data_IF_913499077867
#
_entry.id   IF_913499077867
#
_cell.length_a   1.000
_cell.length_b   1.000
_cell.length_c   1.000
_cell.angle_alpha   90.00
_cell.angle_beta   90.00
_cell.angle_gamma   90.00
#
_symmetry.space_group_name_H-M   'P 1'
#
loop_
_entity.id
_entity.type
_entity.pdbx_description
1 polymer ?
#
# COMPACT_ATOMS: atom_id res chain seq x y z
N UNK A 1 17.26 34.58 12.76
CA UNK A 1 16.66 33.71 11.59
C UNK A 1 16.58 32.63 11.56
N UNK A 2 15.91 32.09 11.96
CA UNK A 2 16.14 30.25 12.72
C UNK A 2 16.06 29.58 11.31
N UNK A 3 17.30 29.21 10.60
CA UNK A 3 17.27 28.17 9.46
C UNK A 3 16.16 26.69 9.46
N UNK A 4 15.67 27.28 8.52
CA UNK A 4 14.37 26.27 8.51
C UNK A 4 15.27 25.01 7.50
N UNK A 5 15.41 23.90 8.83
CA UNK A 5 15.96 22.72 8.41
C UNK A 5 14.83 21.81 7.47
N UNK A 6 14.62 22.10 6.71
CA UNK A 6 13.53 21.18 5.94
C UNK A 6 13.94 20.74 4.38
N UNK A 7 14.12 19.55 4.18
CA UNK A 7 14.27 18.58 3.38
C UNK A 7 13.59 19.31 1.95
N UNK A 8 14.16 19.99 1.13
CA UNK A 8 13.53 20.37 0.14
C UNK A 8 12.84 19.70 -0.94
N UNK A 9 13.03 18.39 -0.89
CA UNK A 9 12.50 17.62 -1.74
C UNK A 9 12.60 16.01 -1.18
N UNK A 10 11.81 15.32 -1.07
CA UNK A 10 11.75 13.11 -1.27
C UNK A 10 11.62 13.16 -2.63
N UNK A 11 11.88 12.10 -2.65
CA UNK A 11 11.95 11.72 -4.25
C UNK A 11 12.03 9.98 -4.04
N UNK A 12 10.98 9.51 -5.25
CA UNK A 12 10.84 7.28 -4.76
C UNK A 12 12.41 7.24 -5.13
N UNK A 13 12.68 6.24 -4.27
CA UNK A 13 14.06 5.49 -4.36
C UNK A 13 13.84 4.38 -4.48
N UNK A 14 12.99 3.61 -3.82
CA UNK A 14 12.90 1.78 -3.74
C UNK A 14 10.91 1.94 -3.58
N UNK A 15 10.80 0.67 -4.18
CA UNK A 15 9.83 -0.03 -3.68
C UNK A 15 10.25 -1.09 -2.87
N UNK A 16 9.68 -2.06 -1.86
CA UNK A 16 9.79 -3.40 -1.21
C UNK A 16 8.53 -3.99 -0.50
N UNK A 17 8.62 -5.31 -0.90
CA UNK A 17 7.55 -6.23 -0.30
C UNK A 17 7.64 -6.39 1.12
N UNK A 18 6.86 -5.87 2.27
CA UNK A 18 7.29 -6.15 3.12
C UNK A 18 6.66 -7.07 3.66
N UNK A 19 5.72 -7.99 3.04
CA UNK A 19 4.59 -9.14 3.65
C UNK A 19 3.92 -9.76 2.12
N UNK A 20 4.03 -11.28 2.28
CA UNK A 20 3.15 -11.82 1.01
C UNK A 20 2.94 -13.25 1.60
N UNK A 21 1.83 -13.42 1.99
CA UNK A 21 1.24 -15.09 2.09
C UNK A 21 0.45 -15.30 1.26
N UNK A 22 -0.15 -16.65 1.19
CA UNK A 22 -1.23 -17.27 0.71
C UNK A 22 -1.51 -18.41 0.96
N UNK A 23 -3.17 -18.35 1.59
CA UNK A 23 -3.65 -19.67 1.81
C UNK A 23 -4.36 -20.19 0.94
N UNK A 24 -4.80 -21.87 0.71
CA UNK A 24 -6.04 -22.34 0.27
C UNK A 24 -6.85 -23.43 1.44
N UNK A 25 -7.47 -23.64 0.81
CA UNK A 25 -8.59 -24.51 1.33
C UNK A 25 -8.17 -25.60 1.27
N UNK A 26 -8.58 -26.49 3.05
CA UNK A 26 -7.87 -28.02 3.25
C UNK A 26 -9.29 -28.17 3.95
N UNK A 27 -9.54 -29.59 4.49
CA UNK A 27 -10.70 -30.15 5.32
C UNK A 27 -10.68 -29.55 6.80
N UNK A 28 -8.96 -28.98 6.93
CA UNK A 28 -9.49 -28.35 8.33
C UNK A 28 -9.28 -27.30 8.35
N UNK A 29 -9.45 -26.14 7.19
CA UNK A 29 -9.34 -24.90 6.88
C UNK A 29 -8.47 -24.30 6.68
N UNK A 30 -8.18 -23.37 6.35
CA UNK A 30 -6.94 -22.44 6.34
C UNK A 30 -5.45 -23.12 6.04
N UNK A 31 -4.54 -23.60 5.05
CA UNK A 31 -3.45 -23.75 5.67
C UNK A 31 -2.57 -22.74 4.39
N UNK A 32 -1.45 -22.05 5.26
CA UNK A 32 -0.49 -21.41 4.24
C UNK A 32 0.13 -22.12 3.47
N UNK A 33 -0.24 -21.62 2.22
CA UNK A 33 0.70 -22.65 1.09
C UNK A 33 2.79 -21.86 1.21
N UNK A 34 3.20 -22.66 0.64
CA UNK A 34 4.50 -22.15 0.82
C UNK A 34 4.77 -21.63 -0.46
N UNK A 35 5.36 -20.32 -0.79
CA UNK A 35 5.33 -19.35 -1.27
C UNK A 35 6.90 -19.11 -2.01
N UNK A 36 8.03 -19.74 -1.69
CA UNK A 36 8.90 -19.75 -2.62
C UNK A 36 9.34 -19.70 -3.78
N UNK A 37 10.00 -18.51 -4.45
CA UNK A 37 9.64 -18.50 -5.63
C UNK A 37 8.83 -17.70 -6.31
N UNK A 38 7.74 -17.39 -5.61
CA UNK A 38 6.86 -16.90 -5.81
C UNK A 38 6.75 -15.74 -5.45
N UNK A 39 6.93 -14.30 -6.69
CA UNK A 39 7.03 -13.06 -6.68
C UNK A 39 5.65 -12.71 -6.27
N UNK A 40 5.80 -11.35 -5.69
CA UNK A 40 4.15 -11.13 -5.47
C UNK A 40 4.03 -9.57 -7.16
N UNK A 41 5.06 -9.32 -7.62
CA UNK A 41 4.87 -8.77 -8.85
C UNK A 41 4.39 -9.75 -10.00
N UNK A 42 4.26 -10.81 -9.76
CA UNK A 42 3.99 -11.91 -10.89
C UNK A 42 2.64 -11.97 -10.87
N UNK A 43 1.64 -11.69 -9.45
CA UNK A 43 0.28 -11.92 -9.21
C UNK A 43 -0.50 -10.36 -9.59
N UNK A 44 0.56 -9.53 -9.26
CA UNK A 44 -0.10 -8.05 -9.61
C UNK A 44 0.61 -6.98 -10.54
N UNK A 45 0.92 -7.60 -11.79
CA UNK A 45 2.36 -6.97 -12.53
C UNK A 45 1.60 -5.71 -12.95
N UNK A 46 0.34 -6.03 -13.74
CA UNK A 46 -0.26 -4.36 -14.01
C UNK A 46 -0.24 -3.24 -13.29
N UNK A 47 -1.26 -3.75 -11.53
CA UNK A 47 -1.02 -2.71 -10.93
C UNK A 47 -0.14 -2.08 -9.81
N UNK A 48 1.21 -3.77 -9.88
CA UNK A 48 2.04 -2.83 -9.59
C UNK A 48 2.98 -1.70 -10.48
N UNK A 49 3.00 -2.50 -12.05
CA UNK A 49 3.81 -1.18 -13.00
C UNK A 49 3.11 -0.10 -12.80
N UNK A 50 1.59 0.07 -13.00
CA UNK A 50 1.22 1.45 -12.94
C UNK A 50 1.51 2.13 -11.29
N UNK A 51 1.33 1.66 -10.51
CA UNK A 51 2.26 2.28 -9.16
C UNK A 51 3.41 2.73 -9.24
N UNK A 52 4.06 2.31 -9.86
CA UNK A 52 5.88 2.18 -9.90
C UNK A 52 6.07 2.92 -10.63
N UNK A 53 5.23 3.77 -11.91
CA UNK A 53 5.44 4.22 -12.82
C UNK A 53 5.09 5.88 -12.24
N UNK A 54 3.75 5.71 -11.64
CA UNK A 54 3.38 7.00 -10.94
C UNK A 54 4.13 7.59 -9.55
N UNK A 55 4.73 6.78 -8.54
CA UNK A 55 5.52 6.80 -7.86
C UNK A 55 7.17 7.21 -8.41
N UNK A 56 7.78 7.00 -9.19
CA UNK A 56 8.92 7.11 -10.53
C UNK A 56 9.08 8.89 -10.48
N UNK A 57 7.69 8.85 -10.73
CA UNK A 57 7.91 10.63 -10.96
C UNK A 57 7.06 11.26 -10.43
N UNK A 58 6.87 10.75 -8.65
CA UNK A 58 6.07 11.97 -7.98
C UNK A 58 7.65 11.89 -6.94
N UNK A 59 7.49 13.27 -6.43
CA UNK A 59 8.64 14.29 -6.02
C UNK A 59 7.68 14.73 -4.93
N UNK A 60 8.20 15.24 -3.36
CA UNK A 60 7.11 15.63 -2.26
C UNK A 60 8.01 16.89 -1.49
N UNK A 61 7.79 18.24 -2.61
CA UNK A 61 8.47 19.27 -2.05
C UNK A 61 7.71 20.00 -1.18
N UNK A 62 8.61 20.09 0.26
CA UNK A 62 8.39 21.01 1.30
C UNK A 62 8.26 22.45 1.17
N UNK A 63 7.59 23.27 1.00
CA UNK A 63 7.80 24.55 0.76
C UNK A 63 7.90 25.39 2.56
N UNK A 64 6.70 24.96 3.32
CA UNK A 64 6.67 25.01 4.48
C UNK A 64 6.04 24.41 5.55
N UNK A 65 6.13 24.36 6.61
CA UNK A 65 5.66 23.78 7.62
C UNK A 65 3.78 23.23 7.31
N UNK A 66 3.59 24.12 6.86
CA UNK A 66 2.18 23.55 6.85
C UNK A 66 1.33 23.14 4.79
N UNK A 67 2.51 23.41 4.18
CA UNK A 67 2.46 23.34 2.28
C UNK A 67 3.30 22.94 2.08
N UNK A 68 2.89 21.78 1.05
CA UNK A 68 2.81 20.49 0.22
C UNK A 68 3.19 20.40 -1.03
N UNK A 69 3.65 20.43 -2.26
CA UNK A 69 3.87 20.43 -3.73
C UNK A 69 4.06 18.65 -3.46
N UNK A 70 3.26 18.15 -4.39
CA UNK A 70 3.48 16.65 -5.16
C UNK A 70 3.87 16.71 -6.87
N UNK A 71 4.75 16.85 -7.11
CA UNK A 71 5.36 16.71 -8.23
C UNK A 71 4.72 15.52 -9.60
N UNK A 72 3.93 15.44 -10.98
CA UNK A 72 3.79 16.43 -11.45
C UNK A 72 2.92 17.72 -11.26
N UNK A 73 1.84 17.30 -10.27
CA UNK A 73 0.88 17.88 -9.83
C UNK A 73 1.36 19.79 -9.75
N UNK A 74 0.60 20.44 -10.37
CA UNK A 74 0.93 21.93 -10.09
C UNK A 74 0.23 22.89 -9.02
N UNK A 75 -0.31 22.38 -8.17
CA UNK A 75 -1.16 22.45 -6.93
C UNK A 75 -0.46 22.29 -5.83
N UNK A 76 -0.88 23.56 -4.29
CA UNK A 76 -0.27 23.20 -3.27
C UNK A 76 -1.69 22.43 -2.43
N UNK A 77 -0.73 21.64 -1.83
CA UNK A 77 -1.50 20.97 -0.46
C UNK A 77 -1.56 21.08 1.01
N UNK A 78 -1.68 21.66 1.60
CA UNK A 78 -2.27 22.22 2.88
C UNK A 78 -1.75 20.40 3.58
N UNK A 79 -0.85 20.26 4.29
CA UNK A 79 -0.35 18.85 5.43
C UNK A 79 0.07 19.02 6.45
N UNK A 80 -0.07 18.28 7.41
CA UNK A 80 0.45 17.92 8.67
C UNK A 80 0.72 16.81 9.01
N UNK A 81 1.90 16.62 10.14
CA UNK A 81 2.67 15.36 10.26
C UNK A 81 1.88 15.42 11.70
N UNK A 82 1.00 14.21 11.74
CA UNK A 82 0.24 13.91 13.21
C UNK A 82 1.15 12.27 13.45
N UNK A 83 1.40 12.32 14.78
CA UNK A 83 1.70 11.08 15.36
C UNK A 83 2.71 9.96 13.68
N UNK A 84 3.68 10.97 13.35
CA UNK A 84 4.16 10.16 12.27
C UNK A 84 3.10 9.68 10.90
N UNK A 85 2.23 10.39 11.00
CA UNK A 85 1.45 10.42 9.58
C UNK A 85 1.35 11.17 9.27
N UNK A 86 1.60 11.38 7.46
CA UNK A 86 1.68 12.72 6.56
C UNK A 86 0.33 12.20 5.98
N UNK A 87 -0.69 13.43 6.64
CA UNK A 87 -2.16 13.87 6.43
C UNK A 87 -2.32 15.42 5.41
N UNK A 88 -2.86 15.15 4.56
CA UNK A 88 -3.46 15.81 3.72
C UNK A 88 -4.88 16.77 3.83
N UNK A 89 -5.02 18.04 3.99
CA UNK A 89 -6.43 18.57 3.76
C UNK A 89 -6.50 17.96 2.73
N UNK A 90 -7.84 17.23 2.60
CA UNK A 90 -9.09 17.23 0.94
C UNK A 90 -9.60 18.50 0.79
N UNK A 91 -9.83 19.58 0.32
CA UNK A 91 -10.70 20.67 0.20
C UNK A 91 -11.64 20.63 0.28
N UNK A 92 -12.57 19.49 -0.45
CA UNK A 92 -13.41 19.08 -0.76
C UNK A 92 -14.56 18.29 0.45
N UNK A 93 -13.88 17.91 0.74
CA UNK A 93 -14.64 17.26 2.20
C UNK A 93 -14.47 17.25 3.61
N UNK A 94 -13.53 18.80 3.50
CA UNK A 94 -12.85 19.46 4.96
C UNK A 94 -12.47 18.34 5.75
N UNK A 95 -11.47 17.66 5.18
CA UNK A 95 -10.80 16.11 6.34
C UNK A 95 -9.61 15.88 5.97
N UNK A 96 -8.62 15.72 6.85
CA UNK A 96 -7.15 15.57 6.57
C UNK A 96 -7.29 13.41 6.05
N UNK A 97 -7.27 13.52 4.97
CA UNK A 97 -6.64 12.16 4.41
C UNK A 97 -5.01 11.67 4.91
N UNK A 98 -4.97 10.29 5.36
CA UNK A 98 -3.47 9.79 5.19
C UNK A 98 -2.91 9.74 3.98
N UNK A 99 -1.95 10.38 3.86
CA UNK A 99 -1.24 10.09 2.81
C UNK A 99 -0.01 9.08 2.74
N UNK A 100 0.61 9.31 3.89
CA UNK A 100 2.00 8.43 4.28
C UNK A 100 2.17 8.20 5.44
N UNK A 101 3.03 7.36 5.84
CA UNK A 101 3.74 7.17 7.33
C UNK A 101 4.91 7.23 7.57
N UNK A 102 5.64 8.37 7.85
CA UNK A 102 6.89 8.90 8.64
C UNK A 102 7.11 10.32 9.15
N UNK A 103 7.93 10.85 8.84
CA UNK A 103 8.59 11.88 8.97
C UNK A 103 8.35 12.63 7.69
N UNK A 104 8.91 14.16 7.73
CA UNK A 104 9.53 14.81 6.83
C UNK A 104 10.96 14.90 6.08
N UNK A 105 11.04 13.77 6.38
CA UNK A 105 13.07 13.22 5.95
C UNK A 105 13.09 11.70 5.13
N UNK A 106 11.46 10.85 5.76
CA UNK A 106 11.50 9.46 5.31
C UNK A 106 10.05 9.52 5.52
N UNK A 107 9.62 9.51 4.14
CA UNK A 107 8.29 8.81 4.02
C UNK A 107 7.69 7.43 3.53
N UNK A 108 6.86 6.83 3.95
CA UNK A 108 6.76 5.34 3.01
C UNK A 108 4.78 6.00 2.53
N UNK A 109 4.43 5.71 1.39
CA UNK A 109 3.14 4.66 0.82
C UNK A 109 2.91 3.37 1.21
N UNK A 110 1.97 2.75 1.69
CA UNK A 110 1.63 1.18 1.90
C UNK A 110 0.85 1.09 0.65
N UNK A 111 0.84 0.47 0.32
CA UNK A 111 -0.04 -0.55 -1.09
C UNK A 111 -0.47 -1.77 -0.96
N UNK A 112 -1.43 -2.15 0.05
CA UNK A 112 -2.55 -3.35 0.20
C UNK A 112 -2.81 -4.09 -1.21
N UNK A 113 -2.13 -5.23 -0.89
CA UNK A 113 -2.77 -6.19 -2.09
C UNK A 113 -3.31 -7.47 -1.84
N UNK A 114 -4.93 -7.63 -2.69
CA UNK A 114 -5.25 -8.91 -2.56
C UNK A 114 -5.23 -9.35 -3.35
N UNK A 115 -5.55 -10.98 -3.90
CA UNK A 115 -6.35 -11.45 -4.75
C UNK A 115 -6.85 -12.60 -4.14
N UNK A 116 -7.74 -13.33 -4.83
CA UNK A 116 -8.58 -14.64 -4.59
C UNK A 116 -8.29 -15.33 -6.02
N UNK A 117 -8.14 -16.27 -6.17
CA UNK A 117 -8.02 -17.68 -7.19
C UNK A 117 -8.81 -18.80 -6.38
N UNK A 118 -8.67 -19.65 -7.73
CA UNK A 118 -9.15 -21.22 -7.67
C UNK A 118 -7.63 -21.79 -7.63
N UNK A 119 -7.46 -23.23 -7.77
CA UNK A 119 -6.32 -23.72 -7.63
C UNK A 119 -5.76 -23.76 -8.48
N UNK A 120 -6.11 -23.11 -9.95
CA UNK A 120 -5.42 -22.64 -11.25
C UNK A 120 -4.67 -21.27 -11.42
N UNK A 121 -5.29 -20.54 -10.39
CA UNK A 121 -4.62 -19.18 -10.67
C UNK A 121 -5.59 -18.21 -9.79
N UNK A 122 -4.84 -17.19 -9.78
CA UNK A 122 -5.86 -15.68 -8.77
C UNK A 122 -6.56 -14.91 -10.10
N UNK A 123 -7.68 -14.90 -10.18
CA UNK A 123 -8.99 -14.60 -10.26
C UNK A 123 -9.08 -12.90 -10.77
N UNK A 124 -9.47 -12.86 -9.35
CA UNK A 124 -9.70 -11.72 -8.75
C UNK A 124 -8.88 -10.32 -7.84
N UNK A 125 -8.65 -9.40 -8.29
CA UNK A 125 -7.37 -8.65 -7.67
C UNK A 125 -8.20 -7.55 -6.92
N UNK A 126 -7.42 -6.97 -6.02
CA UNK A 126 -8.01 -5.73 -5.39
C UNK A 126 -6.54 -5.09 -4.98
N UNK A 127 -6.40 -3.45 -4.98
CA UNK A 127 -5.46 -3.14 -4.49
C UNK A 127 -5.93 -2.01 -3.87
N UNK A 128 -5.50 -1.55 -2.65
CA UNK A 128 -5.78 -0.16 -1.59
C UNK A 128 -4.60 0.37 -1.51
N UNK A 129 -5.10 2.02 -1.21
CA UNK A 129 -3.62 2.72 -1.25
C UNK A 129 -3.41 2.85 0.99
N UNK A 130 -3.57 1.46 1.58
CA UNK A 130 -3.19 1.46 3.06
C UNK A 130 -2.67 0.37 3.28
N UNK A 131 -2.31 -0.35 4.36
CA UNK A 131 -1.82 -1.72 4.79
C UNK A 131 -3.33 -2.64 4.58
N UNK A 132 -2.94 -3.76 3.75
CA UNK A 132 -3.78 -5.13 3.42
C UNK A 132 -3.77 -5.71 5.05
N UNK A 133 -4.59 -5.95 5.62
CA UNK A 133 -4.31 -7.65 6.57
C UNK A 133 -4.69 -8.56 6.01
N UNK A 134 -4.58 -9.28 6.52
CA UNK A 134 -4.93 -10.90 7.00
C UNK A 134 -6.58 -11.10 6.91
N UNK A 135 -7.25 -10.23 8.04
CA UNK A 135 -8.59 -9.98 7.49
C UNK A 135 -9.26 -9.05 6.57
N UNK A 136 -8.32 -7.92 6.24
CA UNK A 136 -8.89 -7.58 4.98
C UNK A 136 -8.73 -8.01 4.08
N UNK A 137 -8.09 -9.25 3.48
CA UNK A 137 -7.71 -10.12 2.32
C UNK A 137 -9.04 -11.32 2.47
N UNK A 138 -9.22 -11.94 3.58
CA UNK A 138 -10.62 -12.68 3.74
C UNK A 138 -11.68 -12.11 3.55
N UNK A 139 -12.07 -10.65 3.85
CA UNK A 139 -13.72 -10.07 3.81
C UNK A 139 -13.53 -9.83 2.46
N UNK A 140 -12.37 -9.49 2.15
CA UNK A 140 -12.49 -9.29 0.38
C UNK A 140 -13.30 -10.37 -0.52
N UNK A 141 -13.00 -11.72 0.24
CA UNK A 141 -13.36 -13.33 -0.25
C UNK A 141 -14.68 -13.54 0.40
N UNK A 142 -15.24 -12.18 0.72
CA UNK A 142 -16.86 -12.94 1.54
C UNK A 142 -16.41 -13.58 2.81
N UNK A 143 -15.21 -13.87 3.72
CA UNK A 143 -14.91 -14.37 4.30
C UNK A 143 -14.80 -13.40 5.63
N UNK A 144 -15.19 -14.31 6.98
CA UNK A 144 -14.66 -13.41 8.36
C UNK A 144 -14.02 -14.32 8.99
N UNK A 145 -13.00 -15.59 8.31
CA UNK A 145 -11.99 -16.02 9.52
C UNK A 145 -11.38 -17.21 8.22
N UNK A 146 -10.46 -17.70 8.90
CA UNK A 146 -9.22 -19.02 8.29
C UNK A 146 -10.37 -20.04 8.09
N UNK A 147 -11.17 -20.64 9.40
CA UNK A 147 -11.82 -21.47 9.14
C UNK A 147 -12.74 -21.56 8.27
N UNK A 148 -13.20 -20.62 7.55
CA UNK A 148 -14.49 -20.68 6.29
C UNK A 148 -13.52 -21.32 4.95
N UNK A 149 -12.56 -20.97 5.23
CA UNK A 149 -12.17 -22.07 3.53
C UNK A 149 -11.74 -23.27 3.75
N UNK A 150 -12.29 -23.88 5.16
CA UNK A 150 -12.91 -25.24 5.26
C UNK A 150 -13.33 -25.99 3.87
N UNK A 151 -12.90 -27.08 2.99
CA UNK A 151 -13.60 -27.58 2.41
C UNK A 151 -13.86 -26.60 0.69
N UNK A 152 -13.05 -25.63 0.52
CA UNK A 152 -13.23 -24.66 -0.26
C UNK A 152 -12.18 -24.92 -1.17
N UNK A 153 -12.34 -24.84 -2.36
CA UNK A 153 -11.25 -24.91 -3.60
C UNK A 153 -10.84 -23.64 -4.13
N UNK A 154 -10.60 -22.45 -3.21
CA UNK A 154 -10.20 -21.11 -3.03
C UNK A 154 -8.09 -21.33 -2.52
N UNK A 155 -7.63 -19.82 -3.36
CA UNK A 155 -6.73 -19.35 -2.90
C UNK A 155 -6.92 -18.15 -2.75
N UNK A 156 -6.00 -17.36 -1.60
CA UNK A 156 -6.17 -15.98 -1.28
C UNK A 156 -5.00 -15.67 -1.04
N UNK A 157 -4.25 -14.56 -1.86
CA UNK A 157 -2.97 -14.47 -1.75
C UNK A 157 -3.12 -12.56 -1.16
N UNK A 158 -2.06 -12.46 -0.35
CA UNK A 158 -1.83 -10.66 0.21
C UNK A 158 -0.58 -10.83 0.23
N UNK A 159 -0.77 -8.97 -0.28
CA UNK A 159 1.06 -8.58 0.10
C UNK A 159 0.64 -6.96 0.64
N UNK A 160 1.72 -6.47 1.05
CA UNK A 160 1.66 -4.88 1.12
C UNK A 160 3.64 -4.76 0.61
N UNK A 161 2.75 -3.67 -0.56
CA UNK A 161 4.50 -2.80 -0.98
C UNK A 161 4.36 -1.74 -0.03
N UNK A 162 5.96 -1.20 0.22
CA UNK A 162 5.81 0.08 0.68
C UNK A 162 7.30 0.51 -0.49
N UNK A 163 6.45 1.98 -0.76
CA UNK A 163 6.89 2.75 -1.74
C UNK A 163 7.74 3.92 -0.48
N UNK A 164 8.83 3.66 -0.55
CA UNK A 164 9.70 5.00 0.48
C UNK A 164 10.46 6.21 -0.69
N UNK A 165 10.36 7.38 0.07
CA UNK A 165 10.75 8.38 -0.38
C UNK A 165 11.90 9.12 0.53
N UNK A 166 12.53 9.60 0.32
CA UNK A 166 13.68 10.11 0.67
C UNK A 166 14.61 11.27 0.46
#
# INVERSE_FOLDING_TARGET
MKQIDIPLLLSFRYAHVQEFVMYTGSRKGAVTCDTTGVEPHDLWADEMKEKENLYKEMGLVFIDDTRLKITPYEHYHIYRLNNGVLEILSPELDKWIPFAYGNRNKLTIIQGLTGIGDIWGVKKKRSLNCNETCWGAFNYAGLSSLSLLKDKKAKIAWCNIYYTFH
#
